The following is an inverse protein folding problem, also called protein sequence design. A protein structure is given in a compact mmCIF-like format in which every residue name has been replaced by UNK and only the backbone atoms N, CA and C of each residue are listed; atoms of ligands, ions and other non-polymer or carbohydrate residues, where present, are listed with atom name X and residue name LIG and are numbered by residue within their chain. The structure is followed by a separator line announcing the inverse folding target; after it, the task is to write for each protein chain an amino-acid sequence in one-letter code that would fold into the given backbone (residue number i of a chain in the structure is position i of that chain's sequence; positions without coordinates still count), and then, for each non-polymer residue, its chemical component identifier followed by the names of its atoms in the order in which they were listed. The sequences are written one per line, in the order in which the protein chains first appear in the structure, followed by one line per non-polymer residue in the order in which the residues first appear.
data_IF_250394261905
#
_entry.id   IF_250394261905
#
_cell.length_a   1.000
_cell.length_b   1.000
_cell.length_c   1.000
_cell.angle_alpha   90.00
_cell.angle_beta   90.00
_cell.angle_gamma   90.00
#
_symmetry.space_group_name_H-M   'P 1'
#
loop_
_entity.id
_entity.type
_entity.pdbx_description
1 polymer ?
#
# COMPACT_ATOMS: atom_id res chain seq x y z
N UNK A 1 8.95 -7.03 -18.99
CA UNK A 1 10.07 -5.90 -18.59
C UNK A 1 11.40 -6.63 -18.28
N UNK A 2 12.40 -6.87 -18.57
CA UNK A 2 13.91 -7.46 -18.12
C UNK A 2 14.18 -7.32 -17.36
N UNK A 3 14.24 -8.67 -16.36
CA UNK A 3 13.94 -8.82 -14.90
C UNK A 3 16.08 -8.64 -14.43
N UNK A 4 16.93 -7.97 -15.38
CA UNK A 4 18.11 -8.09 -14.86
C UNK A 4 18.76 -6.45 -14.81
N UNK A 5 17.88 -5.76 -15.05
CA UNK A 5 17.92 -4.48 -14.73
C UNK A 5 17.18 -3.59 -13.11
N UNK A 6 16.31 -4.21 -13.05
CA UNK A 6 15.72 -3.86 -11.94
C UNK A 6 16.34 -4.00 -10.41
N UNK A 7 16.98 -5.41 -10.53
CA UNK A 7 17.84 -5.58 -9.15
C UNK A 7 18.57 -4.47 -8.83
N UNK A 8 19.71 -3.93 -10.11
CA UNK A 8 21.02 -3.17 -9.86
C UNK A 8 20.04 -2.07 -9.28
N UNK A 9 19.36 -1.50 -9.82
CA UNK A 9 18.66 -0.33 -9.87
C UNK A 9 17.59 -0.14 -8.22
N UNK A 10 17.52 -1.07 -7.68
CA UNK A 10 16.68 -1.02 -6.23
C UNK A 10 18.03 -1.31 -5.32
N UNK A 11 18.99 -1.83 -5.59
CA UNK A 11 20.55 -2.21 -5.18
C UNK A 11 20.64 -0.57 -4.81
N UNK A 12 20.97 -0.01 -5.41
CA UNK A 12 21.30 1.47 -5.78
C UNK A 12 20.71 2.49 -5.07
N UNK A 13 19.25 2.31 -5.13
CA UNK A 13 18.14 3.02 -4.23
C UNK A 13 18.48 2.31 -2.86
N UNK A 14 18.79 1.81 -2.49
CA UNK A 14 18.61 0.91 -1.56
C UNK A 14 19.85 1.59 -0.29
N UNK A 15 20.80 1.33 -1.13
CA UNK A 15 22.23 1.98 -0.76
C UNK A 15 22.20 3.44 -0.61
N UNK A 16 21.96 4.48 -1.67
CA UNK A 16 21.71 5.79 -1.22
C UNK A 16 21.17 6.60 -0.30
N UNK A 17 19.65 5.35 -0.12
CA UNK A 17 18.82 5.19 1.40
C UNK A 17 19.60 5.20 2.49
N UNK A 18 20.44 4.56 2.64
CA UNK A 18 21.20 3.74 3.31
C UNK A 18 22.49 5.00 3.72
N UNK A 19 22.85 5.20 2.93
CA UNK A 19 23.73 6.60 2.84
C UNK A 19 23.51 8.22 3.62
N UNK A 20 21.95 8.28 3.46
CA UNK A 20 21.69 9.42 3.88
C UNK A 20 21.01 9.52 5.49
N UNK A 21 20.33 7.41 5.50
CA UNK A 21 20.61 7.33 6.80
C UNK A 21 21.50 7.30 8.12
N UNK A 22 23.06 7.22 7.53
CA UNK A 22 24.00 7.04 7.98
C UNK A 22 24.60 8.22 8.39
N UNK A 23 24.34 9.15 7.19
CA UNK A 23 24.54 10.65 7.04
C UNK A 23 23.53 11.38 8.21
N UNK A 24 22.69 10.86 8.56
CA UNK A 24 21.84 11.68 9.71
C UNK A 24 22.01 11.04 11.14
N UNK A 25 22.22 9.91 10.86
CA UNK A 25 22.61 9.32 12.47
C UNK A 25 24.21 10.28 12.57
N UNK A 26 25.10 10.57 11.96
CA UNK A 26 26.40 11.07 12.18
C UNK A 26 25.98 12.30 12.63
N UNK A 27 25.04 12.95 11.89
CA UNK A 27 24.71 14.47 12.26
C UNK A 27 23.94 13.95 13.69
N UNK A 28 23.39 13.67 13.70
CA UNK A 28 23.03 13.58 15.38
C UNK A 28 23.86 13.41 16.40
N UNK A 29 24.75 12.01 16.24
CA UNK A 29 25.46 11.79 17.25
C UNK A 29 26.38 13.21 17.79
N UNK A 30 26.56 14.13 16.33
CA UNK A 30 27.62 14.84 16.54
C UNK A 30 26.82 16.72 17.18
N UNK A 31 25.38 16.35 17.15
CA UNK A 31 24.59 17.19 17.93
C UNK A 31 24.05 17.11 18.95
N UNK A 32 23.25 16.19 19.41
CA UNK A 32 22.34 15.70 20.46
C UNK A 32 20.63 16.59 20.26
N UNK A 33 20.37 16.47 18.64
CA UNK A 33 19.14 16.89 18.28
C UNK A 33 17.95 15.78 18.03
N UNK A 34 16.95 15.99 18.69
CA UNK A 34 15.96 14.51 18.71
C UNK A 34 15.49 14.31 17.65
N UNK A 35 15.33 15.62 17.00
CA UNK A 35 14.74 16.08 15.47
C UNK A 35 15.39 14.98 14.80
N UNK A 36 16.78 15.18 14.71
CA UNK A 36 17.82 14.78 13.88
C UNK A 36 18.16 13.13 14.06
N UNK A 37 17.62 12.51 15.53
CA UNK A 37 17.67 11.12 15.62
C UNK A 37 16.29 10.66 15.13
N UNK A 38 15.00 11.55 15.04
CA UNK A 38 13.90 10.84 14.31
C UNK A 38 13.71 10.66 12.99
N UNK A 39 14.35 11.68 12.59
CA UNK A 39 15.22 11.56 10.75
C UNK A 39 15.46 10.76 10.02
N UNK A 40 16.61 10.14 11.45
CA UNK A 40 17.57 9.03 11.17
C UNK A 40 16.81 7.48 11.20
N UNK A 41 16.38 7.71 12.20
CA UNK A 41 15.29 6.34 12.44
C UNK A 41 14.27 6.21 11.93
N UNK A 42 13.80 7.35 11.55
CA UNK A 42 12.78 7.35 10.06
C UNK A 42 13.67 6.56 8.65
N UNK A 43 14.37 7.19 8.39
CA UNK A 43 15.28 6.33 7.21
C UNK A 43 15.90 5.18 7.48
N UNK A 44 16.03 4.59 8.42
CA UNK A 44 16.54 3.21 8.84
C UNK A 44 15.20 2.17 8.74
N UNK A 45 14.00 2.62 9.00
CA UNK A 45 12.59 2.21 8.77
C UNK A 45 12.09 2.14 7.46
N UNK A 46 12.51 3.22 6.70
CA UNK A 46 12.25 3.19 5.45
C UNK A 46 13.33 2.20 4.67
N UNK A 47 14.58 2.28 4.62
CA UNK A 47 15.38 1.67 4.16
C UNK A 47 15.09 0.15 4.62
N UNK A 48 14.36 -0.23 5.69
CA UNK A 48 13.79 -1.83 5.74
C UNK A 48 12.33 -2.00 5.11
N UNK A 49 11.64 -1.02 5.31
CA UNK A 49 10.33 -0.74 4.61
C UNK A 49 10.47 -1.64 2.89
N UNK A 50 11.63 -0.77 2.16
CA UNK A 50 12.08 -1.21 0.71
C UNK A 50 12.55 -3.01 1.03
N UNK A 51 12.95 -3.58 1.68
CA UNK A 51 13.68 -4.66 1.95
C UNK A 51 12.13 -6.07 2.19
N UNK A 52 11.25 -5.04 2.79
CA UNK A 52 10.13 -6.14 3.27
C UNK A 52 9.38 -6.15 2.00
N UNK A 53 9.39 -4.60 1.41
CA UNK A 53 8.03 -4.96 -0.02
C UNK A 53 8.49 -5.42 -1.39
N UNK A 54 9.97 -5.89 -1.13
CA UNK A 54 10.76 -6.65 -2.23
C UNK A 54 10.64 -8.09 -1.88
N UNK A 55 10.66 -8.59 -0.35
CA UNK A 55 10.82 -10.11 0.30
C UNK A 55 8.89 -10.09 -0.16
N UNK A 56 8.42 -9.96 0.10
CA UNK A 56 6.33 -9.54 -0.39
C UNK A 56 6.33 -9.53 -1.39
N UNK A 57 6.93 -9.17 -2.23
CA UNK A 57 6.94 -8.81 -3.90
C UNK A 57 7.70 -10.50 -4.86
N UNK A 58 8.74 -10.97 -4.42
CA UNK A 58 9.26 -12.36 -4.16
C UNK A 58 8.70 -13.91 -3.45
N UNK A 59 7.80 -13.48 -2.79
CA UNK A 59 7.20 -14.56 -2.11
C UNK A 59 5.59 -14.47 -2.10
N UNK A 60 5.05 -13.28 -2.99
CA UNK A 60 3.76 -13.52 -3.65
C UNK A 60 3.79 -14.33 -4.96
N UNK A 61 4.84 -14.30 -5.83
CA UNK A 61 5.72 -15.65 -6.95
C UNK A 61 5.46 -16.62 -6.92
N UNK A 62 5.66 -17.22 -5.50
CA UNK A 62 5.44 -18.55 -5.22
C UNK A 62 3.86 -18.74 -5.93
N UNK A 63 4.60 -20.28 -6.55
CA UNK A 63 3.32 -20.99 -7.02
C UNK A 63 2.12 -21.83 -6.44
N UNK A 64 0.65 -21.24 -6.57
CA UNK A 64 0.29 -22.50 -5.88
C UNK A 64 0.14 -23.58 -4.90
N UNK A 65 0.05 -23.99 -4.34
CA UNK A 65 -0.05 -25.41 -3.34
C UNK A 65 -0.84 -25.77 -2.78
N UNK A 66 -1.17 -27.35 -2.24
CA UNK A 66 -2.17 -27.68 -1.33
C UNK A 66 -2.91 -27.00 -0.12
N UNK A 67 -1.68 -26.09 0.56
CA UNK A 67 -1.86 -25.37 1.38
C UNK A 67 -2.75 -23.95 1.22
N UNK A 68 -2.37 -23.56 0.03
CA UNK A 68 -3.02 -22.31 -0.67
C UNK A 68 -3.19 -22.19 -2.38
N UNK A 69 -4.54 -22.86 -2.84
CA UNK A 69 -4.57 -23.23 -4.07
C UNK A 69 -4.95 -22.03 -4.74
N UNK A 70 -5.07 -20.83 -4.21
CA UNK A 70 -5.09 -19.46 -4.84
C UNK A 70 -3.48 -18.98 -5.05
N UNK A 71 -2.48 -19.47 -4.51
CA UNK A 71 -1.20 -18.79 -4.64
C UNK A 71 -0.93 -18.20 -3.59
N UNK A 72 0.17 -17.06 -3.37
CA UNK A 72 0.81 -16.67 -2.43
C UNK A 72 0.70 -14.99 -2.62
N UNK A 73 -0.60 -14.15 -3.76
CA UNK A 73 -0.57 -12.86 -4.33
C UNK A 73 -0.79 -12.01 -3.15
N UNK A 74 -1.38 -12.18 -2.31
CA UNK A 74 -1.82 -11.48 -1.14
C UNK A 74 -0.54 -11.55 0.15
N UNK A 75 0.87 -12.26 0.09
CA UNK A 75 1.93 -11.66 0.74
C UNK A 75 2.56 -10.22 0.54
N UNK A 76 1.74 -9.64 -0.59
CA UNK A 76 2.56 -7.88 -1.04
C UNK A 76 1.40 -7.43 -0.06
N UNK A 77 0.27 -7.43 0.36
CA UNK A 77 -0.48 -7.23 1.48
C UNK A 77 -0.07 -6.95 2.53
N UNK A 78 -0.09 -8.59 2.86
CA UNK A 78 1.14 -8.48 4.25
C UNK A 78 2.45 -7.78 4.68
N UNK A 79 3.12 -7.89 3.62
CA UNK A 79 4.38 -7.43 4.33
C UNK A 79 4.23 -5.74 3.76
N UNK A 80 3.16 -5.33 2.92
CA UNK A 80 2.47 -3.76 3.14
C UNK A 80 2.19 -3.49 4.51
N UNK A 81 1.52 -4.40 5.21
CA UNK A 81 0.74 -3.89 6.14
C UNK A 81 1.80 -4.30 7.36
N UNK A 82 2.54 -4.96 7.50
CA UNK A 82 3.95 -5.17 8.73
C UNK A 82 4.68 -4.02 8.23
N UNK A 83 4.78 -2.78 7.11
CA UNK A 83 5.77 -1.71 6.79
C UNK A 83 4.74 -0.74 7.20
N UNK A 84 3.44 -0.49 7.43
CA UNK A 84 2.91 0.38 8.25
C UNK A 84 2.92 0.01 10.22
N UNK A 85 2.93 -1.03 10.45
CA UNK A 85 2.54 -1.31 11.70
C UNK A 85 4.70 -0.69 12.19
N UNK A 86 5.70 -1.17 11.41
CA UNK A 86 7.42 -0.62 11.88
C UNK A 86 7.21 0.98 11.66
N UNK A 87 6.54 1.33 10.68
CA UNK A 87 6.48 3.29 10.62
C UNK A 87 6.31 3.69 11.67
N UNK A 88 4.60 2.98 12.30
CA UNK A 88 3.64 3.15 13.18
C UNK A 88 4.87 3.20 14.71
N UNK A 89 5.01 2.01 14.55
CA UNK A 89 6.03 2.07 16.17
C UNK A 89 7.53 2.52 16.44
N UNK A 90 8.37 2.03 15.05
CA UNK A 90 9.80 2.48 15.24
C UNK A 90 10.06 3.79 14.97
N UNK A 91 9.10 3.88 13.67
CA UNK A 91 8.98 5.76 13.41
C UNK A 91 8.24 6.22 14.17
N UNK A 92 6.91 6.32 14.74
CA UNK A 92 6.39 7.14 15.03
C UNK A 92 6.36 7.28 16.33
N UNK A 93 6.30 6.23 17.22
CA UNK A 93 5.87 5.91 18.91
C UNK A 93 7.24 6.44 18.85
N UNK A 94 8.41 5.69 18.43
CA UNK A 94 9.48 6.32 18.78
C UNK A 94 10.12 7.80 19.09
N UNK A 95 9.89 8.65 18.04
CA UNK A 95 9.81 9.64 17.45
C UNK A 95 9.05 10.75 18.68
N UNK A 96 7.70 10.17 19.07
CA UNK A 96 7.17 10.66 19.99
C UNK A 96 7.50 10.24 21.50
N UNK A 97 8.15 9.75 22.05
CA UNK A 97 9.10 8.83 23.46
C UNK A 97 9.91 9.77 23.64
N UNK A 98 10.85 9.68 22.15
CA UNK A 98 12.34 10.79 22.02
C UNK A 98 11.98 12.29 22.13
N UNK A 99 10.54 12.79 21.32
CA UNK A 99 10.10 14.79 22.02
C UNK A 99 9.92 14.55 22.69
N UNK A 100 8.79 13.55 23.77
CA UNK A 100 8.46 13.77 25.15
C UNK A 100 9.35 13.81 26.01
N UNK A 101 10.49 12.93 26.05
CA UNK A 101 12.02 12.84 26.54
C UNK A 101 12.54 14.00 26.51
N UNK A 102 12.74 14.62 25.48
CA UNK A 102 13.64 16.39 25.18
C UNK A 102 12.95 17.43 25.90
N UNK A 103 11.14 17.26 25.84
CA UNK A 103 10.81 18.00 26.47
C UNK A 103 10.90 18.15 27.99
N UNK A 104 11.18 16.59 28.70
CA UNK A 104 11.18 16.62 30.09
C UNK A 104 12.85 16.69 30.70
N UNK A 105 13.33 16.95 29.70
CA UNK A 105 14.87 16.56 29.97
C UNK A 105 15.94 17.62 28.96
N UNK A 106 15.59 19.03 28.88
CA UNK A 106 16.18 19.63 27.75
C UNK A 106 17.74 19.66 28.02
N UNK A 107 18.32 19.30 26.66
CA UNK A 107 19.51 19.45 26.57
C UNK A 107 19.97 20.14 25.23
N UNK A 108 21.06 21.39 25.54
CA UNK A 108 21.43 21.99 24.02
C UNK A 108 21.98 21.45 23.23
N UNK A 109 21.73 21.98 22.20
CA UNK A 109 21.88 21.55 20.90
C UNK A 109 23.91 21.49 20.47
N UNK A 110 24.35 20.44 20.64
CA UNK A 110 26.31 21.07 20.30
C UNK A 110 26.13 20.83 18.37
N UNK A 111 26.75 21.89 17.64
CA UNK A 111 27.08 22.01 16.81
C UNK A 111 26.05 22.25 15.37
N UNK A 112 25.20 23.11 16.04
CA UNK A 112 24.03 22.85 14.87
C UNK A 112 23.89 23.17 13.86
N UNK A 113 25.31 23.24 12.99
CA UNK A 113 25.77 24.18 12.09
C UNK A 113 25.33 22.10 11.24
N UNK A 114 25.79 21.29 12.01
CA UNK A 114 25.70 19.80 10.69
C UNK A 114 24.52 19.53 10.94
N UNK A 115 23.59 19.57 11.84
CA UNK A 115 22.38 19.03 11.53
C UNK A 115 21.75 19.66 10.39
N UNK A 116 21.75 21.00 10.47
CA UNK A 116 21.33 21.83 9.16
C UNK A 116 21.83 21.35 7.56
N UNK A 117 23.36 21.29 8.11
CA UNK A 117 23.67 20.88 6.95
C UNK A 117 22.99 19.84 5.88
N UNK A 118 23.45 18.77 6.91
CA UNK A 118 22.27 17.39 6.12
C UNK A 118 21.01 17.16 6.32
N UNK A 119 20.25 18.12 7.07
CA UNK A 119 18.73 18.20 6.41
C UNK A 119 18.58 19.02 5.15
N UNK A 120 19.40 20.02 5.04
CA UNK A 120 19.32 20.53 3.17
C UNK A 120 19.80 19.67 2.25
N UNK A 121 20.74 18.89 2.61
CA UNK A 121 21.11 18.44 1.90
C UNK A 121 20.17 16.93 1.50
N UNK A 122 19.58 16.09 2.37
CA UNK A 122 18.33 15.26 2.29
C UNK A 122 17.07 15.96 2.00
N UNK A 123 16.91 17.00 1.67
CA UNK A 123 15.62 17.39 1.28
C UNK A 123 16.00 17.78 0.09
N UNK A 124 16.98 17.62 -0.55
CA UNK A 124 17.50 17.87 -2.23
C UNK A 124 17.44 16.53 -2.37
N UNK A 125 17.78 15.78 -2.07
CA UNK A 125 17.86 13.96 -2.20
C UNK A 125 16.24 13.72 -2.48
N UNK A 126 15.90 13.90 -1.24
CA UNK A 126 14.31 13.29 -1.09
C UNK A 126 13.40 14.05 -2.11
N UNK A 127 13.53 15.23 -2.54
CA UNK A 127 13.04 15.89 -3.71
C UNK A 127 12.83 14.97 -5.07
N UNK A 128 14.59 14.47 -4.93
CA UNK A 128 14.37 14.25 -6.47
C UNK A 128 14.15 12.81 -6.53
N UNK A 129 13.99 12.03 -5.29
CA UNK A 129 13.43 10.66 -5.01
C UNK A 129 11.66 10.89 -5.38
N UNK A 130 11.02 11.49 -4.45
CA UNK A 130 9.46 12.00 -4.75
C UNK A 130 9.56 12.57 -6.33
N UNK A 131 9.97 13.25 -6.76
CA UNK A 131 9.85 14.01 -8.08
C UNK A 131 10.40 12.50 -9.10
N UNK A 132 10.54 11.49 -9.25
CA UNK A 132 10.64 10.06 -9.86
C UNK A 132 9.44 9.36 -9.67
N UNK A 133 9.43 9.09 -8.07
CA UNK A 133 7.80 8.60 -7.58
C UNK A 133 6.80 8.85 -8.62
N UNK A 134 6.64 10.18 -8.51
CA UNK A 134 5.37 10.80 -8.99
C UNK A 134 5.48 10.62 -10.39
N UNK A 135 6.56 10.99 -11.05
CA UNK A 135 6.68 10.61 -12.76
C UNK A 135 6.39 9.00 -13.03
N UNK A 136 6.90 7.76 -12.29
CA UNK A 136 6.78 6.46 -12.54
C UNK A 136 5.56 6.57 -12.30
N UNK A 137 4.10 6.99 -10.82
CA UNK A 137 3.15 7.19 -10.82
C UNK A 137 2.19 7.17 -11.66
N UNK A 138 2.73 8.72 -12.29
CA UNK A 138 1.70 9.33 -13.57
C UNK A 138 1.32 8.33 -14.78
N UNK A 139 3.08 7.51 -14.90
CA UNK A 139 2.27 6.33 -15.93
C UNK A 139 1.32 5.45 -15.78
N UNK A 140 0.90 5.43 -14.49
CA UNK A 140 0.01 4.43 -14.18
C UNK A 140 -1.27 5.12 -13.62
N UNK A 141 -0.94 6.30 -13.03
CA UNK A 141 -2.48 6.81 -12.81
C UNK A 141 -3.18 7.46 -13.75
N UNK A 142 -4.47 7.50 -14.06
CA UNK A 142 -5.40 7.45 -15.04
C UNK A 142 -5.30 9.36 -15.13
N UNK A 143 -5.58 9.64 -16.73
CA UNK A 143 -5.74 11.08 -16.57
C UNK A 143 -6.69 11.97 -15.95
N UNK A 144 -6.48 13.10 -15.36
CA UNK A 144 -6.89 13.50 -14.20
C UNK A 144 -7.60 12.95 -13.17
N UNK A 145 -7.26 11.57 -12.76
CA UNK A 145 -7.26 11.36 -11.37
C UNK A 145 -6.51 12.03 -10.40
N UNK A 146 -7.33 12.34 -9.49
CA UNK A 146 -6.41 12.90 -7.86
C UNK A 146 -5.43 11.71 -7.39
N UNK A 147 -4.82 12.32 -6.57
CA UNK A 147 -3.80 11.69 -6.11
C UNK A 147 -4.43 10.93 -4.29
N UNK A 148 -5.27 11.34 -3.99
CA UNK A 148 -6.18 10.93 -3.05
C UNK A 148 -6.75 9.49 -3.88
N UNK A 149 -7.39 10.07 -4.59
CA UNK A 149 -8.35 8.33 -5.63
C UNK A 149 -7.34 8.08 -5.73
N UNK A 150 -5.82 7.91 -6.09
CA UNK A 150 -4.66 7.14 -6.86
C UNK A 150 -4.80 5.89 -5.67
N UNK A 151 -4.16 6.80 -4.57
CA UNK A 151 -3.58 6.18 -2.59
C UNK A 151 -4.80 4.93 -2.81
N UNK A 152 -6.20 5.45 -2.09
CA UNK A 152 -7.35 4.50 -2.09
C UNK A 152 -7.57 3.81 -2.83
N UNK A 153 -7.54 3.75 -4.51
CA UNK A 153 -7.98 2.91 -4.98
C UNK A 153 -6.92 2.27 -5.45
N UNK A 154 -5.49 1.94 -5.37
CA UNK A 154 -4.63 1.09 -6.05
C UNK A 154 -4.72 -0.27 -5.06
N UNK A 155 -4.58 -1.12 -5.94
CA UNK A 155 -4.60 -2.10 -5.55
C UNK A 155 -3.22 -3.17 -5.25
N UNK A 156 -2.35 -2.39 -5.98
CA UNK A 156 -0.63 -2.47 -6.02
C UNK A 156 -0.70 -1.37 -4.72
N UNK A 157 -0.30 -1.93 -3.71
CA UNK A 157 0.65 -1.45 -2.34
C UNK A 157 1.53 -0.48 -2.82
N UNK A 158 2.49 -1.47 -3.76
CA UNK A 158 3.78 -0.74 -3.97
C UNK A 158 4.19 1.04 -3.90
N UNK A 159 3.58 1.30 -5.38
CA UNK A 159 3.48 3.15 -5.27
C UNK A 159 2.60 3.95 -4.69
N UNK A 160 1.36 3.71 -3.95
CA UNK A 160 1.20 4.52 -2.63
C UNK A 160 1.61 4.93 -1.73
N UNK A 161 2.80 3.52 -1.12
CA UNK A 161 2.78 3.21 0.12
C UNK A 161 4.46 4.38 -0.15
N UNK A 162 5.28 4.29 -1.30
CA UNK A 162 6.54 4.65 -1.28
C UNK A 162 6.54 6.15 -1.54
N UNK A 163 4.98 6.50 -2.21
CA UNK A 163 4.85 8.06 -2.36
C UNK A 163 4.12 8.83 -1.41
N UNK A 164 3.51 7.97 -0.21
CA UNK A 164 3.53 8.29 0.88
C UNK A 164 3.99 8.77 2.12
N UNK A 165 5.60 7.52 2.05
CA UNK A 165 6.62 8.01 3.35
C UNK A 165 7.37 8.70 2.15
N UNK A 166 7.72 9.33 0.76
CA UNK A 166 8.72 10.41 0.71
C UNK A 166 7.36 11.75 0.67
N UNK A 167 6.41 11.61 1.09
CA UNK A 167 6.06 12.40 0.96
C UNK A 167 6.72 12.95 2.45
N UNK A 168 5.80 11.73 3.35
CA UNK A 168 6.24 12.00 5.04
C UNK A 168 7.60 11.95 5.07
N UNK A 169 8.45 11.90 4.42
CA UNK A 169 9.65 12.42 4.49
C UNK A 169 10.50 13.47 4.18
N UNK A 170 9.89 14.37 3.45
CA UNK A 170 9.91 15.59 3.01
C UNK A 170 9.04 16.46 4.36
N UNK A 171 8.04 15.94 4.21
CA UNK A 171 7.21 17.08 5.62
C UNK A 171 8.05 16.57 6.41
N UNK A 172 8.60 15.63 7.00
CA UNK A 172 9.22 15.64 8.63
C UNK A 172 10.29 16.30 8.29
N UNK A 173 11.84 16.36 7.52
CA UNK A 173 12.47 16.88 7.06
C UNK A 173 12.53 18.31 7.17
N UNK A 174 11.54 18.93 7.14
CA UNK A 174 10.70 20.22 6.93
C UNK A 174 10.83 20.64 8.33
N UNK A 175 9.88 19.94 9.08
CA UNK A 175 9.90 20.04 10.66
C UNK A 175 11.15 19.94 11.62
N UNK A 176 12.02 19.09 11.22
CA UNK A 176 13.76 18.53 11.93
C UNK A 176 14.30 19.68 12.03
N UNK A 177 14.17 20.76 10.54
CA UNK A 177 14.71 21.30 9.97
C UNK A 177 14.31 23.06 10.48
N UNK A 178 13.25 23.05 10.83
CA UNK A 178 12.34 24.15 11.86
C UNK A 178 12.47 24.13 13.23
N UNK A 179 12.88 23.13 13.74
CA UNK A 179 12.80 22.41 15.42
C UNK A 179 14.68 23.07 15.05
N UNK A 180 15.25 22.36 14.41
CA UNK A 180 17.14 22.84 14.86
C UNK A 180 16.87 23.90 14.84
N UNK A 181 16.19 24.88 13.19
CA UNK A 181 16.74 26.18 12.84
C UNK A 181 16.30 26.58 13.86
N UNK A 182 15.41 27.01 14.62
CA UNK A 182 14.64 27.71 15.67
C UNK A 182 14.98 27.47 16.53
N UNK A 183 16.21 26.12 17.47
CA UNK A 183 16.76 26.12 18.31
C UNK A 183 17.71 27.09 18.41
N UNK A 184 18.72 26.83 16.77
CA UNK A 184 19.94 27.74 16.75
C UNK A 184 19.60 29.54 17.05
N UNK A 185 18.55 29.84 16.55
CA UNK A 185 18.16 31.18 16.42
C UNK A 185 18.11 31.57 17.99
N UNK A 186 16.70 30.61 18.66
CA UNK A 186 15.86 31.69 19.72
C UNK A 186 17.07 30.77 21.03
N UNK A 187 18.30 29.88 21.20
CA UNK A 187 18.54 29.21 21.94
C UNK A 187 18.16 28.30 22.64
N UNK A 188 16.34 28.07 22.43
CA UNK A 188 15.73 27.48 22.94
C UNK A 188 15.58 25.58 22.41
N UNK A 189 16.25 24.65 23.36
CA UNK A 189 16.15 23.07 23.06
C UNK A 189 14.60 22.94 22.98
N UNK A 190 13.76 23.68 22.84
CA UNK A 190 12.14 23.27 22.96
C UNK A 190 11.61 22.94 21.99
N UNK A 191 12.11 23.89 20.79
CA UNK A 191 11.82 23.96 19.44
C UNK A 191 12.16 22.75 18.84
N UNK A 192 13.38 22.08 19.25
CA UNK A 192 14.26 20.75 18.60
C UNK A 192 12.81 19.76 19.33
N UNK A 193 12.61 19.75 20.25
CA UNK A 193 11.88 18.55 20.80
C UNK A 193 10.43 19.05 20.66
N UNK A 194 9.81 19.80 19.95
CA UNK A 194 8.17 20.06 19.08
C UNK A 194 8.70 19.72 17.75
N UNK A 195 9.67 20.08 17.17
CA UNK A 195 10.05 19.33 15.67
C UNK A 195 10.20 17.89 15.75
N UNK A 196 10.46 17.00 16.73
CA UNK A 196 10.66 15.71 16.99
C UNK A 196 8.92 15.22 17.30
N UNK A 197 8.22 16.08 17.81
CA UNK A 197 6.92 15.59 17.82
C UNK A 197 6.14 15.99 17.10
N UNK A 198 6.45 16.85 15.99
CA UNK A 198 5.66 17.02 14.70
C UNK A 198 5.77 15.57 13.89
N UNK A 199 7.52 15.38 13.60
CA UNK A 199 7.60 13.88 12.78
C UNK A 199 7.36 13.15 13.32
N UNK A 200 7.00 12.70 14.82
CA UNK A 200 6.24 11.50 15.33
C UNK A 200 4.71 11.14 14.84
N UNK A 201 3.87 12.57 15.54
CA UNK A 201 2.85 12.75 14.71
C UNK A 201 2.05 11.89 13.48
N UNK A 202 3.39 13.18 12.71
CA UNK A 202 3.13 12.83 10.43
C UNK A 202 3.34 11.32 10.59
N UNK A 203 4.47 10.42 11.20
CA UNK A 203 4.77 9.46 11.06
C UNK A 203 3.37 8.46 11.33
N UNK A 204 2.68 8.38 12.37
CA UNK A 204 1.54 7.76 12.86
C UNK A 204 0.33 7.97 12.44
N UNK A 205 0.14 9.63 11.73
CA UNK A 205 -0.85 9.59 10.74
C UNK A 205 -0.99 8.78 9.34
N UNK A 206 0.30 8.95 8.66
CA UNK A 206 0.64 8.15 8.04
C UNK A 206 0.57 6.51 7.84
N UNK A 207 1.51 6.10 8.62
CA UNK A 207 1.22 4.75 8.85
C UNK A 207 -0.76 3.99 9.23
N UNK A 208 -1.32 5.37 10.21
CA UNK A 208 -2.30 4.70 10.01
C UNK A 208 -3.10 4.45 9.08
N UNK A 209 -2.87 5.40 8.17
CA UNK A 209 -3.48 5.57 7.01
C UNK A 209 -3.42 4.79 6.25
N UNK A 210 -2.23 4.51 5.96
CA UNK A 210 -1.33 3.11 5.43
C UNK A 210 -2.35 1.51 5.68
N UNK A 211 -1.73 1.77 6.96
CA UNK A 211 -2.66 0.54 7.48
C UNK A 211 -4.18 -0.19 7.48
N UNK A 212 -4.94 1.30 7.48
CA UNK A 212 -6.12 1.25 6.85
C UNK A 212 -6.39 0.37 5.66
N UNK A 213 -5.59 1.00 4.70
CA UNK A 213 -5.81 0.99 3.25
C UNK A 213 -5.52 -0.44 2.88
N UNK A 214 -4.14 -0.63 3.50
CA UNK A 214 -3.60 -2.17 3.12
C UNK A 214 -4.49 -3.49 3.98
N UNK A 215 -5.00 -2.71 5.18
CA UNK A 215 -5.80 -3.59 5.77
C UNK A 215 -7.09 -4.36 5.17
N UNK A 216 -7.84 -3.13 4.13
CA UNK A 216 -8.83 -3.51 3.20
C UNK A 216 -8.82 -4.51 2.02
N UNK A 217 -7.35 -4.35 1.56
CA UNK A 217 -6.84 -5.81 0.45
C UNK A 217 -6.72 -6.51 1.03
N UNK A 218 -6.09 -6.92 2.00
CA UNK A 218 -6.33 -8.12 3.38
C UNK A 218 -7.25 -9.25 3.60
N UNK A 219 -8.33 -7.82 4.25
CA UNK A 219 -9.74 -8.45 3.79
C UNK A 219 -10.29 -8.97 3.13
N UNK A 220 -10.17 -8.15 1.77
CA UNK A 220 -10.50 -8.88 0.49
C UNK A 220 -11.43 -7.70 -0.37
N UNK A 221 -11.04 -6.90 -1.13
CA UNK A 221 -11.93 -6.18 -2.07
C UNK A 221 -12.29 -6.89 -3.04
N UNK A 222 -13.49 -6.44 -3.24
CA UNK A 222 -14.17 -6.20 -4.99
C UNK A 222 -13.13 -5.67 -6.17
N UNK A 223 -13.74 -6.35 -7.32
CA UNK A 223 -13.84 -5.10 -8.45
C UNK A 223 -13.97 -3.97 -8.15
N UNK A 224 -12.92 -2.93 -9.15
CA UNK A 224 -13.31 -1.70 -8.59
C UNK A 224 -14.23 -1.16 -9.70
N UNK A 225 -15.27 -0.03 -9.87
CA UNK A 225 -16.10 0.07 -10.15
C UNK A 225 -16.55 -0.08 -11.83
N UNK A 226 -14.91 -0.10 -12.73
CA UNK A 226 -15.22 0.15 -13.84
C UNK A 226 -14.64 -1.30 -14.23
N UNK A 227 -13.98 -2.34 -13.88
CA UNK A 227 -13.46 -3.57 -13.92
C UNK A 227 -14.93 -4.29 -13.75
N UNK A 228 -15.94 -4.34 -12.73
CA UNK A 228 -16.92 -4.53 -12.61
C UNK A 228 -18.44 -4.18 -13.67
N UNK A 229 -18.18 -3.15 -14.73
CA UNK A 229 -18.68 -3.03 -15.65
C UNK A 229 -18.50 -3.15 -16.57
N UNK A 230 -16.93 -3.72 -16.87
CA UNK A 230 -16.42 -4.10 -18.18
C UNK A 230 -16.74 -5.04 -17.81
N UNK A 231 -16.65 -6.39 -16.86
CA UNK A 231 -17.15 -7.54 -16.68
C UNK A 231 -18.60 -7.99 -17.03
N UNK A 232 -19.55 -7.22 -16.48
CA UNK A 232 -20.70 -7.62 -16.77
C UNK A 232 -21.00 -6.88 -18.34
N UNK A 233 -20.38 -6.08 -19.40
CA UNK A 233 -20.66 -5.85 -20.39
C UNK A 233 -20.49 -7.08 -21.11
N UNK A 234 -19.26 -7.50 -20.54
CA UNK A 234 -18.33 -8.73 -21.13
C UNK A 234 -19.30 -10.03 -21.41
N UNK A 235 -20.42 -10.55 -20.14
CA UNK A 235 -20.74 -11.16 -19.69
C UNK A 235 -22.33 -10.73 -20.82
N UNK A 236 -22.60 -9.88 -20.43
CA UNK A 236 -24.01 -9.45 -21.70
C UNK A 236 -23.79 -9.23 -23.20
N UNK A 237 -22.84 -9.15 -23.27
CA UNK A 237 -22.64 -8.45 -24.97
C UNK A 237 -22.84 -10.02 -25.55
N UNK A 238 -22.72 -11.20 -25.94
CA UNK A 238 -22.85 -12.10 -26.33
C UNK A 238 -24.18 -13.05 -26.55
N UNK A 239 -24.97 -12.29 -25.97
CA UNK A 239 -26.12 -13.36 -25.82
C UNK A 239 -26.57 -14.35 -25.86
N UNK A 240 -25.45 -15.39 -25.25
CA UNK A 240 -25.56 -17.20 -24.59
C UNK A 240 -26.04 -17.18 -23.42
N UNK A 241 -25.93 -15.68 -22.59
CA UNK A 241 -26.56 -15.78 -21.24
C UNK A 241 -28.19 -15.02 -21.17
N UNK A 242 -28.82 -15.55 -20.68
CA UNK A 242 -30.29 -14.44 -20.71
C UNK A 242 -30.33 -13.38 -19.68
N UNK A 243 -29.52 -14.01 -18.37
CA UNK A 243 -29.16 -12.57 -17.48
C UNK A 243 -28.22 -13.11 -16.62
N UNK A 244 -27.46 -12.27 -16.09
CA UNK A 244 -26.29 -12.15 -14.96
C UNK A 244 -27.27 -11.88 -14.16
N UNK A 245 -27.45 -13.13 -12.89
CA UNK A 245 -28.05 -13.51 -11.50
C UNK A 245 -27.22 -12.72 -10.51
N UNK A 246 -26.43 -13.21 -10.31
CA UNK A 246 -25.41 -11.90 -9.11
C UNK A 246 -23.95 -12.52 -9.61
N UNK A 247 -23.08 -11.61 -9.20
CA UNK A 247 -21.74 -12.03 -9.03
C UNK A 247 -21.05 -10.89 -7.81
N UNK A 248 -20.08 -12.00 -7.79
CA UNK A 248 -18.62 -11.78 -6.64
C UNK A 248 -17.29 -11.59 -7.15
N UNK A 249 -16.93 -10.67 -6.27
CA UNK A 249 -15.37 -10.46 -7.24
C UNK A 249 -14.56 -10.12 -6.14
N UNK A 250 -12.99 -10.75 -6.16
CA UNK A 250 -12.41 -10.48 -4.92
C UNK A 250 -10.87 -10.51 -5.69
N UNK A 251 -9.99 -9.46 -5.04
CA UNK A 251 -9.12 -9.23 -5.11
C UNK A 251 -8.05 -10.61 -4.63
N UNK A 252 -7.21 -11.70 -5.35
CA UNK A 252 -6.20 -12.61 -4.69
C UNK A 252 -5.06 -11.91 -4.63
N UNK A 253 -4.19 -10.92 -5.29
CA UNK A 253 -3.24 -10.23 -5.27
C UNK A 253 -3.62 -9.05 -6.28
N UNK A 254 -2.54 -7.83 -6.41
CA UNK A 254 -2.75 -6.73 -7.11
C UNK A 254 -3.22 -7.35 -8.47
N UNK A 255 -2.50 -8.22 -9.16
CA UNK A 255 -2.74 -8.63 -10.52
C UNK A 255 -3.81 -9.57 -10.56
N UNK A 256 -4.33 -10.13 -10.03
CA UNK A 256 -5.24 -11.43 -9.58
C UNK A 256 -6.45 -10.69 -8.87
N UNK A 257 -7.48 -11.29 -9.95
CA UNK A 257 -8.75 -11.14 -9.60
C UNK A 257 -9.91 -11.88 -9.80
N UNK A 258 -10.50 -12.52 -9.05
CA UNK A 258 -10.92 -13.77 -8.63
C UNK A 258 -12.79 -13.14 -9.05
N UNK A 259 -13.36 -14.07 -10.14
CA UNK A 259 -14.86 -13.61 -10.55
C UNK A 259 -15.77 -14.78 -10.33
N UNK A 260 -16.43 -15.08 -9.52
CA UNK A 260 -17.29 -15.54 -9.76
C UNK A 260 -18.97 -15.09 -9.59
N UNK A 261 -19.38 -15.53 -10.92
CA UNK A 261 -20.46 -15.25 -11.36
C UNK A 261 -21.88 -16.68 -11.77
N UNK A 262 -23.03 -16.24 -11.23
CA UNK A 262 -24.12 -17.07 -12.21
C UNK A 262 -24.75 -16.47 -13.05
N UNK A 263 -25.04 -17.25 -14.28
CA UNK A 263 -25.52 -16.94 -15.46
C UNK A 263 -27.07 -17.73 -15.58
N UNK A 264 -27.68 -16.92 -15.87
CA UNK A 264 -28.95 -17.60 -16.31
C UNK A 264 -28.84 -18.37 -17.83
N UNK A 265 -29.17 -19.62 -17.97
CA UNK A 265 -29.77 -20.28 -18.83
C UNK A 265 -30.89 -21.05 -19.59
N UNK A 266 -31.79 -21.09 -20.85
CA UNK A 266 -32.56 -21.27 -21.35
C UNK A 266 -32.81 -23.24 -20.40
N UNK A 267 -34.31 -23.41 -19.71
CA UNK A 267 -34.40 -24.61 -19.04
C UNK A 267 -33.90 -25.74 -19.85
N UNK A 268 -34.48 -25.85 -21.23
CA UNK A 268 -33.72 -26.63 -22.44
C UNK A 268 -33.09 -26.55 -23.13
N UNK A 269 -31.85 -25.70 -22.39
CA UNK A 269 -30.41 -25.70 -23.21
C UNK A 269 -29.78 -27.06 -23.04
N UNK A 270 -29.25 -27.86 -23.98
CA UNK A 270 -28.14 -29.02 -23.75
C UNK A 270 -27.07 -28.68 -22.95
N UNK A 271 -26.64 -29.14 -21.85
CA UNK A 271 -25.44 -28.80 -21.01
C UNK A 271 -24.79 -29.07 -21.57
N UNK A 272 -23.82 -29.11 -23.20
CA UNK A 272 -23.13 -29.00 -23.65
C UNK A 272 -22.75 -28.19 -24.55
N UNK A 273 -24.14 -27.65 -24.79
CA UNK A 273 -23.83 -26.12 -25.56
C UNK A 273 -23.81 -25.23 -24.58
N UNK A 274 -24.25 -25.35 -22.94
CA UNK A 274 -24.25 -24.52 -22.00
C UNK A 274 -22.65 -24.46 -21.56
N UNK A 275 -21.72 -25.28 -21.81
CA UNK A 275 -20.54 -25.09 -21.65
C UNK A 275 -19.50 -24.43 -22.32
N UNK A 276 -20.26 -24.79 -23.75
CA UNK A 276 -19.48 -23.90 -24.81
C UNK A 276 -19.80 -22.48 -24.64
N UNK A 277 -20.68 -21.80 -24.26
CA UNK A 277 -21.30 -20.67 -23.63
C UNK A 277 -20.79 -19.76 -22.67
N UNK A 278 -20.00 -21.28 -21.67
CA UNK A 278 -19.43 -20.51 -20.23
C UNK A 278 -17.70 -19.93 -20.82
N UNK A 279 -17.15 -20.90 -21.73
CA UNK A 279 -16.33 -21.09 -22.30
C UNK A 279 -15.84 -19.61 -22.72
N UNK A 280 -17.01 -19.15 -23.96
CA UNK A 280 -17.13 -17.73 -24.67
C UNK A 280 -17.18 -17.21 -23.73
N UNK A 281 -17.88 -16.50 -22.71
CA UNK A 281 -17.79 -15.91 -21.69
C UNK A 281 -16.44 -15.80 -21.08
N UNK A 282 -15.91 -16.90 -20.56
CA UNK A 282 -15.02 -16.79 -19.51
C UNK A 282 -13.81 -15.68 -20.80
N UNK A 283 -13.65 -16.28 -22.11
CA UNK A 283 -13.18 -15.96 -22.94
C UNK A 283 -13.13 -14.36 -22.95
N UNK A 284 -14.38 -14.12 -23.18
CA UNK A 284 -14.57 -12.62 -23.36
C UNK A 284 -14.36 -11.74 -21.94
N UNK A 285 -14.63 -12.18 -20.78
CA UNK A 285 -14.12 -11.97 -19.41
C UNK A 285 -12.49 -11.38 -19.56
N UNK A 286 -11.76 -12.40 -19.99
CA UNK A 286 -10.30 -12.22 -19.67
C UNK A 286 -9.70 -11.43 -20.59
N UNK A 287 -10.59 -10.80 -22.10
CA UNK A 287 -10.16 -10.22 -22.45
C UNK A 287 -10.56 -8.67 -22.30
N UNK A 288 -11.54 -8.52 -21.64
CA UNK A 288 -12.14 -7.45 -21.70
C UNK A 288 -11.07 -6.90 -19.80
N UNK A 289 -11.32 -7.83 -18.88
CA UNK A 289 -10.43 -7.35 -17.50
C UNK A 289 -9.01 -8.10 -17.68
N UNK A 290 -8.10 -8.25 -17.83
CA UNK A 290 -6.78 -9.16 -17.69
C UNK A 290 -6.24 -9.37 -16.27
N UNK A 291 -6.67 -8.51 -15.69
CA UNK A 291 -6.37 -9.57 -14.30
C UNK A 291 -7.85 -10.52 -13.70
N UNK A 292 -8.79 -10.75 -14.15
CA UNK A 292 -9.46 -11.73 -13.96
C UNK A 292 -9.03 -12.87 -14.10
N UNK A 293 -8.24 -13.78 -13.39
CA UNK A 293 -7.22 -14.47 -14.23
C UNK A 293 -7.59 -16.39 -13.26
N UNK A 294 -8.93 -15.81 -12.06
CA UNK A 294 -9.51 -16.77 -11.44
C UNK A 294 -11.57 -16.41 -11.63
N UNK A 295 -11.85 -17.62 -12.73
CA UNK A 295 -13.07 -17.45 -13.48
C UNK A 295 -13.99 -18.38 -12.94
N UNK A 296 -14.78 -18.88 -12.00
CA UNK A 296 -16.28 -19.20 -11.62
C UNK A 296 -17.19 -19.22 -12.28
N UNK A 297 -17.86 -19.57 -12.91
CA UNK A 297 -19.54 -19.04 -14.10
C UNK A 297 -20.32 -20.44 -13.50
N UNK A 298 -21.29 -20.15 -12.70
CA UNK A 298 -22.29 -21.18 -11.97
C UNK A 298 -23.51 -20.89 -13.11
N UNK A 299 -23.68 -22.13 -14.20
CA UNK A 299 -25.06 -21.88 -14.76
C UNK A 299 -26.15 -22.16 -14.31
N UNK A 300 -27.38 -21.87 -13.80
CA UNK A 300 -28.82 -21.83 -12.97
C UNK A 300 -29.73 -20.98 -14.80
N UNK A 301 -31.14 -21.54 -13.86
CA UNK A 301 -32.47 -21.13 -14.35
C UNK A 301 -32.99 -19.78 -13.59
N UNK A 302 -33.48 -19.03 -14.26
CA UNK A 302 -34.43 -17.80 -13.70
C UNK A 302 -35.14 -18.44 -12.77
N UNK A 303 -35.61 -18.62 -11.47
CA UNK A 303 -36.30 -18.43 -10.21
C UNK A 303 -36.71 -16.95 -10.15
N UNK A 304 -38.30 -16.99 -10.20
CA UNK A 304 -38.68 -15.42 -9.41
C UNK A 304 -38.00 -15.63 -8.05
N UNK A 305 -37.31 -14.47 -7.65
CA UNK A 305 -36.62 -14.91 -6.31
C UNK A 305 -37.92 -14.10 -5.26
N UNK A 306 -37.44 -15.16 -4.09
CA UNK A 306 -37.19 -15.03 -2.87
C UNK A 306 -36.43 -13.83 -2.28
N UNK A 307 -36.48 -12.41 -2.44
CA UNK A 307 -35.23 -11.62 -2.36
C UNK A 307 -34.92 -11.78 -0.94
N UNK A 308 -34.13 -13.05 -0.23
CA UNK A 308 -33.54 -12.90 0.84
C UNK A 308 -32.40 -11.91 0.81
N UNK A 309 -32.18 -10.75 1.74
CA UNK A 309 -30.53 -10.57 1.95
C UNK A 309 -29.63 -11.32 2.10
N UNK A 310 -28.19 -12.26 1.98
CA UNK A 310 -27.45 -12.51 1.61
C UNK A 310 -26.93 -12.40 3.20
N UNK A 311 -27.24 -13.33 4.42
CA UNK A 311 -26.90 -13.11 5.24
C UNK A 311 -25.78 -12.62 5.76
N UNK A 312 -25.97 -11.74 7.37
CA UNK A 312 -24.64 -10.76 7.68
C UNK A 312 -23.85 -11.89 7.85
N UNK A 313 -22.20 -11.40 8.39
CA UNK A 313 -21.11 -12.68 8.86
C UNK A 313 -21.03 -13.33 9.90
N UNK A 314 -21.90 -11.97 10.89
CA UNK A 314 -22.33 -12.78 12.20
C UNK A 314 -23.24 -13.48 12.41
N UNK A 315 -23.85 -14.12 11.46
CA UNK A 315 -24.79 -14.83 11.28
C UNK A 315 -23.82 -16.79 11.15
N UNK A 316 -22.79 -16.59 10.19
CA UNK A 316 -21.99 -17.57 9.89
C UNK A 316 -20.76 -18.21 11.11
N UNK A 317 -20.33 -16.97 12.12
CA UNK A 317 -19.77 -17.50 13.07
C UNK A 317 -20.30 -18.16 13.81
N UNK A 318 -19.52 -18.87 14.37
CA UNK A 318 -20.83 -19.80 15.66
C UNK A 318 -19.79 -19.24 17.18
N UNK A 319 -20.67 -18.26 17.57
CA UNK A 319 -20.77 -17.65 19.05
C UNK A 319 -20.19 -18.68 19.70
N UNK A 320 -18.62 -18.13 20.40
CA UNK A 320 -18.03 -19.29 21.30
C UNK A 320 -19.04 -19.29 22.65
N UNK A 321 -19.23 -20.77 22.80
CA UNK A 321 -19.99 -21.10 24.24
C UNK A 321 -19.56 -20.27 24.97
N UNK A 322 -19.97 -19.42 25.50
CA UNK A 322 -19.13 -19.01 27.08
C UNK A 322 -19.38 -19.91 27.90
#
# INVERSE_FOLDING_TARGET
MSASGGSRAIIAAFLANMGIAIAKFVAWFLSGSASMLAEAIHSVADSGNQLLLLLGGRKARKEADAEHPFGYGRERYVYAFVVAIILFSVGGLFSIYEGVDKLTHPHELENVWIPIAVLVIAIVLESFSLRTAVRESNHVRREGQSWVSFVRHAKAPELPVVLLEDIAALTGLVFALFGVGMTALTHNPIFDAIGTLMIGTLLILVAITLGIETKSLLVGEGANPDDHAAIVRAIEAGGETQRLIHMKTLYLGPDELLVAAKLAFPHDKALGEVALDIDAVERRIRDAVPSARVIYLEPDIVRREAGAPAPPTDTIVMPSSD
#
